data_IF_461517932795
#
_entry.id   IF_461517932795
#
_cell.length_a   1.000
_cell.length_b   1.000
_cell.length_c   1.000
_cell.angle_alpha   90.00
_cell.angle_beta   90.00
_cell.angle_gamma   90.00
#
_symmetry.space_group_name_H-M   'P 1'
#
loop_
_entity.id
_entity.type
_entity.pdbx_description
1 polymer ?
#
# COMPACT_ATOMS: atom_id res chain seq x y z
N UNK A 1 -6.81 -4.41 8.65
CA UNK A 1 -6.44 -3.49 7.46
C UNK A 1 -5.14 -2.91 6.90
N UNK A 2 -4.72 -2.75 6.06
CA UNK A 2 -3.30 -2.70 6.07
C UNK A 2 -3.30 -1.32 5.56
N UNK A 3 -1.97 -0.53 6.42
CA UNK A 3 -1.31 0.27 6.64
C UNK A 3 -0.54 1.10 5.78
N UNK A 4 -0.21 2.38 5.42
CA UNK A 4 0.31 2.98 4.58
C UNK A 4 1.08 4.62 5.20
N UNK A 5 2.10 4.66 5.68
CA UNK A 5 2.38 6.04 6.67
C UNK A 5 3.07 6.90 5.15
N UNK A 6 2.36 8.10 5.29
CA UNK A 6 3.12 9.44 4.80
C UNK A 6 4.46 9.41 5.78
N UNK A 7 5.64 9.71 4.84
CA UNK A 7 7.13 10.21 5.40
C UNK A 7 7.42 10.95 4.15
N UNK A 8 8.20 11.89 4.86
CA UNK A 8 8.39 13.15 4.22
C UNK A 8 9.26 14.18 4.96
N UNK A 9 9.65 14.81 4.70
CA UNK A 9 10.80 16.43 5.01
C UNK A 9 9.10 17.25 5.30
N UNK A 10 9.19 18.11 6.32
CA UNK A 10 8.47 19.48 6.32
C UNK A 10 7.95 20.12 5.12
N UNK A 11 6.80 20.58 4.68
CA UNK A 11 6.47 21.04 3.77
C UNK A 11 6.32 19.99 2.47
N UNK A 12 6.42 18.89 2.62
CA UNK A 12 6.40 18.15 1.25
C UNK A 12 5.17 17.74 0.37
N UNK A 13 4.11 18.02 1.31
CA UNK A 13 2.86 18.29 0.86
C UNK A 13 1.60 16.85 1.61
N UNK A 14 2.30 15.95 2.45
CA UNK A 14 1.97 14.93 3.23
C UNK A 14 0.42 15.22 3.88
N UNK A 15 0.35 15.90 4.61
CA UNK A 15 -0.93 16.41 5.10
C UNK A 15 -1.88 16.84 3.66
N UNK A 16 -1.60 17.75 3.00
CA UNK A 16 -1.93 18.06 2.12
C UNK A 16 -2.96 16.54 0.89
N UNK A 17 -1.67 15.32 0.65
CA UNK A 17 -1.66 14.44 0.22
C UNK A 17 -3.37 13.50 1.00
N UNK A 18 -2.96 13.48 2.59
CA UNK A 18 -3.79 12.87 3.32
C UNK A 18 -4.79 13.16 2.64
N UNK A 19 -5.21 14.53 3.44
CA UNK A 19 -6.67 15.22 2.76
C UNK A 19 -7.36 15.29 1.41
N UNK A 20 -6.70 15.49 0.45
CA UNK A 20 -6.87 15.31 -0.76
C UNK A 20 -7.48 13.51 -0.74
N UNK A 21 -7.32 12.15 -0.13
CA UNK A 21 -7.59 11.03 -0.51
C UNK A 21 -8.84 10.97 0.63
N UNK A 22 -8.61 11.08 2.03
CA UNK A 22 -9.37 11.23 3.51
C UNK A 22 -10.51 12.17 3.33
N UNK A 23 -10.11 13.00 3.15
CA UNK A 23 -10.74 14.33 3.46
C UNK A 23 -12.70 14.89 3.20
N UNK A 24 -13.02 13.80 2.55
CA UNK A 24 -14.25 14.48 2.20
C UNK A 24 -14.77 13.55 0.56
N UNK A 25 -13.23 13.69 -0.06
CA UNK A 25 -13.36 13.08 -1.58
C UNK A 25 -14.16 12.09 -1.94
N UNK A 26 -14.55 11.55 -3.53
CA UNK A 26 -14.87 10.44 -3.60
C UNK A 26 -14.10 8.98 -3.18
N UNK A 27 -13.15 8.86 -2.99
CA UNK A 27 -12.56 7.61 -2.63
C UNK A 27 -12.35 7.57 -1.07
N UNK A 28 -12.85 8.57 -0.22
CA UNK A 28 -13.09 8.53 1.11
C UNK A 28 -14.05 7.36 1.52
N UNK A 29 -14.21 6.38 2.18
CA UNK A 29 -14.30 5.52 2.68
C UNK A 29 -15.75 5.76 4.27
N UNK A 30 -16.68 5.67 3.94
CA UNK A 30 -17.92 5.94 5.22
C UNK A 30 -17.83 4.55 5.67
N UNK A 31 -16.98 4.83 7.07
CA UNK A 31 -16.52 3.70 7.94
C UNK A 31 -17.33 3.48 8.81
N UNK A 32 -18.11 2.60 9.19
CA UNK A 32 -19.19 2.73 10.40
C UNK A 32 -18.12 2.86 11.71
N UNK A 33 -16.54 2.76 11.91
CA UNK A 33 -16.05 2.96 13.14
C UNK A 33 -14.74 3.87 12.61
N UNK A 34 -15.37 5.13 12.08
CA UNK A 34 -14.25 6.02 12.22
C UNK A 34 -13.18 5.74 12.81
N UNK A 35 -11.69 5.92 13.03
CA UNK A 35 -10.55 5.89 13.60
C UNK A 35 -10.87 7.52 14.55
N UNK A 36 -10.71 7.20 15.82
CA UNK A 36 -10.71 8.61 16.75
C UNK A 36 -9.56 9.11 16.90
N UNK A 37 -8.65 8.61 16.16
CA UNK A 37 -7.53 9.57 15.24
C UNK A 37 -7.37 10.26 14.13
N UNK A 38 -7.42 11.41 14.06
CA UNK A 38 -7.50 12.38 12.84
C UNK A 38 -6.39 12.39 12.34
N UNK A 39 -5.46 11.65 12.23
CA UNK A 39 -4.32 11.01 11.34
C UNK A 39 -4.47 9.79 10.60
N UNK A 40 -5.34 9.08 10.81
CA UNK A 40 -6.10 7.65 10.11
C UNK A 40 -7.05 8.29 9.24
N UNK A 41 -6.72 7.68 7.61
CA UNK A 41 -7.95 8.25 6.90
C UNK A 41 -8.23 6.29 5.96
N UNK A 42 -9.44 6.57 6.14
CA UNK A 42 -9.74 5.35 5.15
C UNK A 42 -9.64 5.27 3.79
N UNK A 43 -9.56 5.04 2.67
CA UNK A 43 -9.65 5.79 1.31
C UNK A 43 -10.35 3.95 0.90
N UNK A 44 -11.27 4.01 -0.46
CA UNK A 44 -11.28 3.07 -1.18
C UNK A 44 -10.39 2.78 -1.99
N UNK A 45 -10.51 1.70 -2.54
CA UNK A 45 -9.47 1.11 -3.86
C UNK A 45 -10.11 0.99 -5.10
N UNK A 46 -10.10 2.18 -5.83
CA UNK A 46 -11.22 2.15 -6.97
C UNK A 46 -10.93 1.04 -8.15
N UNK A 47 -11.95 0.43 -8.28
CA UNK A 47 -11.79 -1.39 -9.50
C UNK A 47 -13.15 -0.85 -10.22
N UNK A 48 -12.82 -0.67 -11.59
CA UNK A 48 -13.52 -0.53 -12.60
C UNK A 48 -14.23 -1.97 -12.74
N UNK A 49 -13.95 -3.13 -12.37
CA UNK A 49 -13.98 -4.31 -12.65
C UNK A 49 -15.28 -4.62 -11.69
N UNK A 50 -15.24 -4.09 -10.08
CA UNK A 50 -16.75 -4.29 -9.62
C UNK A 50 -17.52 -2.92 -10.13
N UNK A 51 -17.36 -1.85 -10.63
CA UNK A 51 -18.25 -1.21 -11.18
C UNK A 51 -18.93 -1.88 -12.11
N UNK A 52 -18.53 -2.58 -13.27
CA UNK A 52 -18.88 -3.10 -14.44
C UNK A 52 -19.84 -4.43 -14.15
N UNK A 53 -19.52 -5.20 -12.86
CA UNK A 53 -20.15 -6.42 -12.28
C UNK A 53 -21.16 -5.61 -11.81
N UNK A 54 -21.32 -4.93 -10.67
CA UNK A 54 -22.27 -4.18 -10.28
C UNK A 54 -23.54 -3.76 -11.04
N UNK A 55 -23.09 -3.20 -11.72
CA UNK A 55 -23.96 -2.83 -13.33
C UNK A 55 -24.73 -3.89 -13.71
N UNK A 56 -24.08 -5.16 -14.40
CA UNK A 56 -24.61 -6.19 -15.09
C UNK A 56 -25.07 -6.56 -14.10
N UNK A 57 -25.05 -7.01 -12.49
CA UNK A 57 -25.78 -7.81 -11.30
C UNK A 57 -27.31 -6.88 -11.32
N UNK A 58 -27.18 -5.26 -11.66
CA UNK A 58 -28.02 -4.49 -10.98
C UNK A 58 -27.96 -4.40 -9.63
N UNK A 59 -26.72 -4.50 -8.88
CA UNK A 59 -26.69 -4.57 -7.37
C UNK A 59 -27.19 -3.27 -7.18
N UNK A 60 -28.00 -3.56 -5.29
CA UNK A 60 -28.38 -2.33 -5.02
C UNK A 60 -27.19 -2.08 -3.92
N UNK A 61 -26.46 -2.65 -4.26
CA UNK A 61 -24.84 -1.89 -3.07
C UNK A 61 -23.82 -2.23 -3.69
N UNK A 62 -22.80 -1.35 -3.70
CA UNK A 62 -21.57 -1.53 -4.13
C UNK A 62 -20.64 -1.32 -2.92
N UNK A 63 -19.09 -2.60 -2.67
CA UNK A 63 -18.82 -2.25 -1.57
C UNK A 63 -17.17 -2.52 -2.19
N UNK A 64 -16.21 -1.09 -2.03
CA UNK A 64 -14.79 -1.01 -2.62
C UNK A 64 -14.04 -1.84 -1.38
N UNK A 65 -12.87 -2.47 -1.73
CA UNK A 65 -11.97 -3.13 -0.57
C UNK A 65 -11.36 -1.54 -0.31
N UNK A 66 -10.95 -1.36 0.76
CA UNK A 66 -10.39 -0.40 1.97
C UNK A 66 -9.09 -0.34 2.29
N UNK A 67 -7.93 0.15 2.26
CA UNK A 67 -6.64 0.37 2.87
C UNK A 67 -6.66 1.97 3.60
N UNK A 68 -6.15 1.79 4.65
CA UNK A 68 -6.00 3.10 5.72
C UNK A 68 -4.65 3.95 5.29
N UNK A 69 -4.84 5.10 5.13
CA UNK A 69 -3.12 5.74 4.97
C UNK A 69 -3.25 6.79 6.49
N UNK A 70 -2.21 6.97 6.83
CA UNK A 70 -1.57 7.30 8.19
C UNK A 70 -1.09 8.74 7.76
N UNK A 71 -1.27 9.63 8.46
CA UNK A 71 -0.32 10.87 7.99
C UNK A 71 0.51 11.44 9.32
N UNK A 72 2.01 10.78 9.44
CA UNK A 72 2.98 10.02 10.28
C UNK A 72 3.56 11.30 10.75
N UNK A 73 3.22 13.05 10.04
CA UNK A 73 3.85 14.04 10.65
C UNK A 73 5.45 13.96 9.53
N UNK A 74 5.81 15.30 9.90
CA UNK A 74 7.20 15.53 8.98
C UNK A 74 8.56 14.88 10.02
N UNK A 75 9.34 14.67 9.06
CA UNK A 75 10.56 14.04 9.63
C UNK A 75 11.57 15.38 9.61
N UNK A 76 11.94 15.51 11.02
CA UNK A 76 13.30 16.76 11.17
C UNK A 76 14.55 15.74 11.11
N UNK A 77 15.69 16.64 10.38
CA UNK A 77 16.55 16.56 10.40
C UNK A 77 17.12 15.94 11.84
N UNK A 78 17.69 14.87 12.07
CA UNK A 78 18.61 14.78 13.25
C UNK A 78 17.51 13.81 14.16
N UNK A 79 16.57 13.38 13.51
CA UNK A 79 15.39 12.51 14.63
C UNK A 79 15.73 11.59 15.00
N UNK A 80 16.90 10.90 14.41
CA UNK A 80 17.19 9.08 14.85
C UNK A 80 18.04 9.71 16.33
N UNK A 81 18.54 10.71 16.50
CA UNK A 81 19.74 11.44 17.49
C UNK A 81 18.68 12.02 18.48
N UNK A 82 17.48 12.15 18.27
CA UNK A 82 16.72 13.56 19.40
C UNK A 82 15.55 12.27 20.59
N UNK A 83 15.87 13.29 21.00
CA UNK A 83 14.62 13.24 22.54
C UNK A 83 13.50 13.65 21.85
N UNK A 84 12.19 13.02 22.35
CA UNK A 84 10.94 13.41 22.31
C UNK A 84 10.09 13.23 20.55
N UNK A 85 9.96 14.19 19.82
CA UNK A 85 9.34 14.31 18.25
C UNK A 85 10.23 13.21 17.72
N UNK A 86 11.46 13.01 17.31
CA UNK A 86 11.70 12.40 16.73
C UNK A 86 11.26 10.88 16.89
N UNK A 87 11.28 10.12 18.34
CA UNK A 87 10.94 8.87 18.35
C UNK A 87 9.35 8.60 18.63
N UNK A 88 8.60 9.88 18.45
CA UNK A 88 7.00 9.37 17.99
C UNK A 88 7.13 9.22 16.49
N UNK A 89 7.61 10.08 15.80
CA UNK A 89 7.59 9.89 14.28
C UNK A 89 8.28 8.82 14.20
N UNK A 90 9.19 7.91 14.03
CA UNK A 90 9.87 6.55 14.19
C UNK A 90 8.69 5.47 14.89
N UNK A 91 8.29 6.06 15.72
CA UNK A 91 6.94 4.96 16.36
C UNK A 91 5.88 4.73 15.65
N UNK A 92 5.84 6.41 14.60
CA UNK A 92 3.94 5.84 13.83
C UNK A 92 4.60 5.46 12.61
N UNK A 93 5.92 5.00 12.00
CA UNK A 93 6.49 4.11 10.85
C UNK A 93 6.04 2.95 11.26
N UNK A 94 6.77 2.68 12.48
CA UNK A 94 6.48 1.40 12.72
C UNK A 94 5.44 0.56 13.01
N UNK A 95 4.21 1.49 12.99
CA UNK A 95 3.32 0.63 13.07
C UNK A 95 2.11 0.46 11.87
N UNK A 96 3.09 1.21 10.66
CA UNK A 96 2.40 0.85 9.11
C UNK A 96 3.01 -0.19 8.61
N UNK A 97 2.43 -0.68 7.99
CA UNK A 97 2.81 -1.71 6.76
C UNK A 97 4.03 -1.34 5.77
N UNK A 98 3.47 -0.12 4.91
CA UNK A 98 4.34 0.16 4.34
C UNK A 98 4.62 1.71 4.03
N UNK A 99 5.74 2.47 3.79
CA UNK A 99 6.43 3.91 3.34
C UNK A 99 6.17 4.20 2.27
N UNK A 100 5.54 5.66 2.45
CA UNK A 100 5.00 6.17 0.95
C UNK A 100 5.64 7.38 1.23
N UNK A 101 6.96 7.46 0.69
CA UNK A 101 7.83 9.27 0.67
C UNK A 101 7.00 9.74 -0.31
N UNK A 102 6.88 11.24 0.48
CA UNK A 102 6.42 12.48 -0.53
C UNK A 102 7.53 13.13 -0.24
N UNK A 103 8.11 13.54 -1.65
CA UNK A 103 9.11 13.93 -1.94
C UNK A 103 9.09 15.39 -3.20
N UNK A 104 9.28 16.44 -2.13
CA UNK A 104 8.64 17.98 -2.82
C UNK A 104 9.80 18.16 -3.88
N UNK A 105 9.01 18.49 -5.22
CA UNK A 105 9.85 18.96 -6.50
C UNK A 105 9.32 19.94 -6.90
N UNK A 106 8.37 20.91 -6.59
CA UNK A 106 7.89 21.71 -6.76
C UNK A 106 8.41 23.43 -6.28
N UNK A 107 8.67 24.56 -6.61
CA UNK A 107 9.24 25.64 -5.91
C UNK A 107 8.01 26.31 -5.60
N UNK A 108 7.93 27.10 -4.86
CA UNK A 108 7.26 28.13 -3.96
C UNK A 108 8.46 28.55 -2.71
N UNK A 109 8.70 30.25 -3.43
CA UNK A 109 9.36 31.32 -2.81
C UNK A 109 9.19 31.49 -1.27
N UNK A 110 7.61 31.31 -1.03
CA UNK A 110 7.22 31.09 0.36
C UNK A 110 7.10 29.86 0.97
N UNK A 111 7.50 28.64 1.00
CA UNK A 111 7.50 27.01 1.31
C UNK A 111 9.18 27.18 1.78
N UNK A 112 9.33 26.86 2.93
CA UNK A 112 11.13 27.28 3.13
C UNK A 112 11.27 25.52 3.15
N UNK A 113 12.76 25.07 2.54
CA UNK A 113 13.41 23.42 2.22
C UNK A 113 13.86 23.34 1.09
N UNK A 114 14.59 22.44 0.69
CA UNK A 114 14.60 21.79 -0.28
C UNK A 114 13.34 21.19 -1.49
N UNK A 115 14.10 21.26 -2.63
CA UNK A 115 13.01 21.56 -3.82
C UNK A 115 13.56 20.40 -4.93
N UNK A 116 15.10 19.47 -4.38
CA UNK A 116 15.22 18.27 -4.88
C UNK A 116 14.51 17.09 -4.31
N UNK A 117 13.60 16.26 -5.25
CA UNK A 117 13.31 14.99 -4.90
C UNK A 117 14.23 14.20 -3.96
N UNK A 118 15.55 13.84 -5.05
CA UNK A 118 16.65 12.69 -4.36
C UNK A 118 17.18 13.81 -3.22
N UNK A 119 17.57 14.88 -2.95
CA UNK A 119 17.99 14.99 -1.92
C UNK A 119 17.06 15.39 -0.24
N UNK A 120 15.77 15.25 -0.89
CA UNK A 120 14.41 14.82 0.08
C UNK A 120 14.58 13.26 0.80
N UNK A 121 15.05 12.22 -0.53
CA UNK A 121 14.92 11.45 -0.02
C UNK A 121 16.01 10.67 0.65
N UNK A 122 17.41 10.74 0.22
CA UNK A 122 18.73 10.54 1.08
C UNK A 122 18.26 10.81 2.27
N UNK A 123 18.13 12.41 2.84
CA UNK A 123 17.90 12.63 4.05
C UNK A 123 16.92 11.94 5.21
N UNK A 124 15.93 11.32 4.45
CA UNK A 124 14.89 10.00 4.63
C UNK A 124 15.49 8.89 5.21
N UNK A 125 16.19 8.42 3.56
CA UNK A 125 16.89 7.08 4.13
C UNK A 125 17.86 7.25 5.31
N UNK A 126 18.68 8.21 5.03
CA UNK A 126 19.77 8.55 5.88
C UNK A 126 19.06 8.53 7.63
N UNK A 127 18.34 8.80 8.08
CA UNK A 127 17.59 8.80 8.98
C UNK A 127 16.81 7.46 9.89
N UNK A 128 16.03 6.99 8.85
CA UNK A 128 15.37 5.78 8.66
C UNK A 128 16.58 4.61 8.83
N UNK A 129 17.95 4.46 8.34
CA UNK A 129 19.04 3.79 8.30
C UNK A 129 19.71 3.63 9.93
N UNK A 130 19.81 5.07 9.94
CA UNK A 130 20.51 5.79 11.54
C UNK A 130 19.54 4.64 12.76
N UNK A 131 18.42 4.84 12.45
CA UNK A 131 17.54 4.21 13.59
C UNK A 131 17.30 2.94 13.60
N UNK A 132 17.35 2.12 12.34
CA UNK A 132 17.58 0.65 12.05
C UNK A 132 18.79 0.06 12.69
N UNK A 133 19.92 1.10 12.08
CA UNK A 133 21.27 0.34 12.56
C UNK A 133 21.59 0.36 14.21
N UNK A 134 20.83 1.17 15.09
CA UNK A 134 20.97 1.39 16.55
C UNK A 134 20.06 0.03 16.92
N UNK A 135 18.91 -0.03 16.45
CA UNK A 135 18.46 -1.09 16.92
C UNK A 135 18.79 -2.41 16.40
N UNK A 136 19.32 -3.02 15.22
CA UNK A 136 19.73 -4.08 15.25
C UNK A 136 20.99 -4.05 16.03
N UNK A 137 21.93 -3.39 16.08
CA UNK A 137 23.06 -3.47 17.39
C UNK A 137 23.14 -3.96 18.65
N UNK A 138 21.93 -3.11 19.09
CA UNK A 138 20.99 -3.71 20.41
C UNK A 138 20.82 -4.92 20.64
N UNK A 139 19.62 -5.23 19.43
CA UNK A 139 18.78 -6.83 18.62
C UNK A 139 20.42 -7.83 18.92
N UNK A 140 21.17 -8.10 18.22
CA UNK A 140 22.12 -8.97 17.88
C UNK A 140 23.52 -9.20 18.81
N UNK A 141 23.11 -8.19 19.58
CA UNK A 141 24.09 -8.69 20.38
C UNK A 141 23.50 -8.85 21.86
N UNK A 142 21.79 -8.77 21.91
CA UNK A 142 21.05 -10.10 23.05
C UNK A 142 20.54 -11.20 22.40
N UNK A 143 20.60 -11.21 20.93
CA UNK A 143 20.42 -12.56 20.18
C UNK A 143 21.64 -13.54 20.29
N UNK A 144 22.59 -12.98 20.23
CA UNK A 144 24.21 -13.94 20.21
C UNK A 144 24.39 -14.37 21.53
N UNK A 145 24.04 -13.67 22.53
CA UNK A 145 24.62 -13.85 24.05
C UNK A 145 23.30 -15.24 24.65
N UNK A 146 21.96 -15.27 24.11
CA UNK A 146 21.07 -16.12 23.78
C UNK A 146 21.53 -17.25 23.06
N UNK A 147 22.04 -17.08 21.66
CA UNK A 147 22.65 -18.59 20.88
C UNK A 147 23.90 -19.20 21.60
N UNK A 148 24.46 -18.55 22.25
CA UNK A 148 25.43 -19.05 23.22
C UNK A 148 25.15 -19.83 24.06
N UNK A 149 23.99 -19.53 24.71
CA UNK A 149 23.06 -20.47 26.08
C UNK A 149 22.56 -21.41 24.80
N UNK A 150 22.07 -22.04 24.02
CA UNK A 150 21.11 -22.53 23.61
C UNK A 150 21.61 -22.67 21.62
N UNK A 151 22.99 -23.46 20.99
CA UNK A 151 23.73 -23.00 20.21
C UNK A 151 22.95 -24.35 19.57
N UNK A 152 22.04 -24.81 19.83
CA UNK A 152 21.05 -25.67 18.25
C UNK A 152 20.13 -25.20 18.18
N UNK A 153 20.09 -23.87 18.87
CA UNK A 153 18.40 -23.57 18.55
C UNK A 153 18.46 -22.97 16.85
N UNK A 154 17.79 -23.33 16.11
CA UNK A 154 17.96 -23.46 14.55
C UNK A 154 17.32 -21.77 14.13
N UNK A 155 16.13 -21.48 15.12
CA UNK A 155 15.89 -20.01 15.00
C UNK A 155 16.17 -19.10 15.31
N UNK A 156 17.26 -19.44 16.66
CA UNK A 156 18.17 -18.30 16.56
C UNK A 156 19.15 -18.27 15.66
N UNK A 157 19.73 -19.04 15.17
CA UNK A 157 20.79 -19.20 14.37
C UNK A 157 20.26 -18.36 12.96
N UNK A 158 18.90 -19.03 12.46
CA UNK A 158 18.47 -18.34 11.14
C UNK A 158 18.36 -16.48 11.47
N UNK A 159 17.49 -16.16 12.90
CA UNK A 159 17.69 -14.75 13.57
C UNK A 159 18.75 -14.21 13.30
N UNK A 160 19.71 -14.75 13.92
CA UNK A 160 21.51 -14.22 14.10
C UNK A 160 21.51 -13.35 13.20
N UNK A 161 21.76 -14.57 12.32
CA UNK A 161 22.42 -14.14 10.65
C UNK A 161 21.86 -13.53 9.72
N UNK A 162 20.32 -13.28 9.88
CA UNK A 162 19.35 -12.17 9.23
C UNK A 162 19.63 -10.85 9.61
N UNK A 163 19.61 -10.89 11.09
CA UNK A 163 20.30 -9.35 11.85
C UNK A 163 21.64 -9.19 11.61
N UNK A 164 22.49 -10.10 11.35
CA UNK A 164 23.88 -10.04 10.69
C UNK A 164 24.06 -9.40 9.38
N UNK A 165 22.93 -9.74 8.27
CA UNK A 165 23.05 -9.11 7.19
C UNK A 165 22.94 -8.09 6.95
N UNK A 166 21.69 -7.82 7.54
CA UNK A 166 20.80 -6.62 7.95
C UNK A 166 21.70 -5.13 8.44
N UNK A 167 23.00 -5.77 9.56
CA UNK A 167 24.12 -4.75 10.17
C UNK A 167 25.44 -4.60 9.21
N UNK A 168 25.00 -5.87 8.36
CA UNK A 168 26.10 -5.39 7.06
C UNK A 168 26.04 -3.92 6.49
N UNK A 169 24.90 -4.14 5.39
CA UNK A 169 24.11 -3.31 4.91
C UNK A 169 23.86 -1.80 5.60
N UNK A 170 22.81 -1.79 6.56
CA UNK A 170 22.63 -0.46 7.53
C UNK A 170 24.30 0.12 7.90
N UNK A 171 25.25 -0.73 8.68
CA UNK A 171 26.45 0.04 8.91
C UNK A 171 27.58 0.51 7.52
N UNK A 172 26.99 0.52 6.28
CA UNK A 172 27.55 1.31 5.14
C UNK A 172 26.25 2.19 4.13
N UNK A 173 25.27 2.46 5.00
CA UNK A 173 24.54 3.58 5.17
C UNK A 173 23.27 3.32 3.75
N UNK A 174 23.46 1.49 3.46
CA UNK A 174 22.45 0.94 2.35
C UNK A 174 20.94 0.63 3.73
N UNK A 175 19.90 1.21 3.24
CA UNK A 175 18.51 1.21 3.60
C UNK A 175 18.31 -0.58 3.45
N UNK A 176 17.27 -1.23 4.15
CA UNK A 176 16.99 -2.45 3.69
C UNK A 176 16.51 -2.82 2.54
N UNK A 177 15.50 -1.54 2.12
CA UNK A 177 14.50 -1.57 1.07
C UNK A 177 15.53 -1.15 -0.40
N UNK A 178 16.64 -1.33 -0.42
CA UNK A 178 17.75 -1.39 -1.52
C UNK A 178 18.61 -2.25 -1.48
N UNK A 179 18.90 -2.72 -0.35
CA UNK A 179 20.17 -3.76 -0.27
C UNK A 179 20.29 -4.88 -1.06
N UNK A 180 18.97 -5.20 -1.57
CA UNK A 180 19.20 -6.39 -2.71
C UNK A 180 18.87 -7.44 -1.62
N UNK A 181 19.02 -7.84 -0.24
CA UNK A 181 18.95 -8.59 0.91
C UNK A 181 17.72 -10.05 0.33
N UNK A 182 18.40 -11.31 0.20
CA UNK A 182 17.31 -11.93 0.22
C UNK A 182 15.90 -11.72 0.74
N UNK A 183 15.16 -12.68 -0.41
CA UNK A 183 13.76 -12.60 0.42
C UNK A 183 13.20 -13.62 2.11
N UNK A 184 14.17 -14.40 1.58
CA UNK A 184 13.80 -15.53 2.81
C UNK A 184 14.32 -14.63 4.26
N UNK A 185 15.60 -13.89 4.15
CA UNK A 185 16.57 -13.32 5.47
C UNK A 185 15.52 -11.94 5.56
N UNK A 186 15.14 -11.27 4.66
CA UNK A 186 14.01 -10.44 4.72
C UNK A 186 12.89 -10.62 5.69
N UNK A 187 12.33 -11.73 5.39
CA UNK A 187 10.90 -12.10 5.87
C UNK A 187 11.66 -12.41 7.15
N UNK A 188 12.62 -13.22 7.51
CA UNK A 188 13.09 -13.39 8.89
C UNK A 188 13.03 -12.61 9.72
N UNK A 189 13.27 -10.96 8.97
CA UNK A 189 13.45 -9.77 9.89
C UNK A 189 12.46 -9.02 10.11
N UNK A 190 11.36 -9.53 9.78
CA UNK A 190 9.62 -8.94 9.91
C UNK A 190 9.67 -8.84 11.36
N UNK A 191 9.27 -9.79 11.99
CA UNK A 191 9.28 -9.29 13.75
C UNK A 191 10.31 -8.46 14.56
N UNK A 192 11.26 -7.92 13.97
CA UNK A 192 12.05 -6.74 14.20
C UNK A 192 10.97 -5.67 14.08
N UNK A 193 10.28 -5.09 13.47
CA UNK A 193 10.00 -4.49 12.77
C UNK A 193 10.85 -2.88 12.35
N UNK A 194 11.74 -3.66 11.29
CA UNK A 194 12.84 -2.48 10.94
C UNK A 194 11.88 -1.57 10.09
N UNK A 195 12.37 -0.26 10.11
CA UNK A 195 11.95 0.92 9.35
C UNK A 195 12.43 0.95 7.81
N UNK A 196 13.63 0.15 7.35
CA UNK A 196 13.54 -0.16 6.25
C UNK A 196 13.83 -1.49 5.51
N UNK A 197 12.94 -2.40 6.63
CA UNK A 197 12.78 -3.65 5.65
C UNK A 197 11.13 -3.35 5.01
N UNK A 198 10.72 -2.06 5.43
CA UNK A 198 8.93 -1.95 4.80
C UNK A 198 9.22 -1.95 3.32
N UNK A 199 8.06 -2.49 2.65
CA UNK A 199 7.94 -1.78 1.19
C UNK A 199 7.93 0.12 0.86
N UNK A 200 8.38 0.04 -0.09
CA UNK A 200 8.33 1.92 0.13
C UNK A 200 7.86 2.07 -1.46
N UNK A 201 7.29 3.02 -1.28
CA UNK A 201 7.19 3.78 -3.47
C UNK A 201 7.22 5.00 -2.57
N UNK A 202 7.25 6.20 -3.97
CA UNK A 202 7.56 7.48 -3.66
C UNK A 202 6.20 7.86 -4.68
N UNK A 203 6.03 9.16 -3.90
CA UNK A 203 5.11 9.96 -4.60
C UNK A 203 6.13 11.73 -4.70
N UNK A 204 6.11 12.08 -6.01
CA UNK A 204 6.63 13.36 -6.13
C UNK A 204 5.70 14.40 -6.56
N UNK A 205 5.61 15.21 -5.61
CA UNK A 205 4.56 16.54 -5.79
C UNK A 205 5.30 17.18 -6.44
N UNK A 206 4.82 17.63 -7.28
CA UNK A 206 5.08 18.41 -8.52
C UNK A 206 4.54 19.78 -8.38
N UNK A 207 4.83 21.25 -9.21
CA UNK A 207 4.13 22.46 -9.32
C UNK A 207 3.13 21.79 -10.32
N UNK A 208 2.00 22.87 -10.80
CA UNK A 208 1.58 22.62 -12.24
C UNK A 208 2.67 23.10 -13.04
N UNK A 209 3.23 24.20 -13.02
CA UNK A 209 4.03 23.89 -14.50
C UNK A 209 5.17 22.81 -14.73
N UNK A 210 4.91 21.82 -13.91
CA UNK A 210 6.34 20.93 -14.21
C UNK A 210 5.87 19.48 -14.19
N UNK A 211 4.08 19.43 -14.70
CA UNK A 211 3.42 18.24 -14.85
C UNK A 211 4.10 18.14 -16.46
N UNK A 212 4.16 18.95 -17.11
CA UNK A 212 4.72 18.66 -18.71
C UNK A 212 6.60 17.64 -18.51
N UNK A 213 7.28 17.95 -17.08
CA UNK A 213 8.36 17.01 -17.11
C UNK A 213 8.11 16.03 -16.20
N UNK A 214 6.93 15.47 -15.77
CA UNK A 214 6.68 14.96 -14.69
C UNK A 214 7.85 12.99 -15.31
N UNK A 215 7.77 12.56 -16.44
CA UNK A 215 8.29 11.66 -16.44
C UNK A 215 10.11 12.19 -16.17
N UNK A 216 10.32 13.35 -16.93
CA UNK A 216 11.86 13.40 -16.97
C UNK A 216 12.43 13.29 -14.93
N UNK A 217 11.20 13.72 -14.64
CA UNK A 217 11.88 14.20 -13.02
C UNK A 217 11.54 12.74 -12.18
N UNK A 218 10.49 11.81 -12.71
CA UNK A 218 10.17 10.45 -12.46
C UNK A 218 11.71 9.41 -12.35
N UNK A 219 11.98 9.32 -13.75
CA UNK A 219 13.10 8.58 -13.98
C UNK A 219 14.23 8.75 -13.13
N UNK A 220 14.67 9.87 -12.74
CA UNK A 220 15.71 10.57 -11.62
C UNK A 220 15.90 9.97 -10.10
N UNK A 221 14.48 10.15 -10.24
CA UNK A 221 13.95 9.17 -8.76
C UNK A 221 13.99 7.92 -8.78
N UNK A 222 14.09 7.25 -9.79
CA UNK A 222 13.91 5.92 -10.06
C UNK A 222 14.93 4.90 -10.32
N UNK A 223 15.67 6.03 -11.03
CA UNK A 223 17.51 5.68 -11.11
C UNK A 223 18.34 5.22 -9.66
N UNK A 224 17.74 6.02 -8.89
CA UNK A 224 17.93 6.18 -6.87
C UNK A 224 17.38 5.13 -5.92
N UNK A 225 16.16 4.65 -6.93
CA UNK A 225 14.68 3.87 -6.14
C UNK A 225 14.39 2.23 -7.10
N UNK A 226 14.95 1.79 -7.72
CA UNK A 226 14.94 1.40 -9.08
C UNK A 226 13.43 0.03 -8.57
N UNK A 227 13.25 -0.56 -7.67
CA UNK A 227 12.66 -1.48 -7.15
C UNK A 227 11.57 -0.70 -7.06
N UNK A 228 11.22 0.43 -6.59
CA UNK A 228 9.95 0.54 -5.82
C UNK A 228 8.87 1.67 -6.96
N UNK A 229 7.59 1.80 -6.90
CA UNK A 229 7.12 2.70 -7.62
C UNK A 229 7.01 4.21 -7.44
N UNK A 230 7.28 4.97 -8.47
CA UNK A 230 7.57 6.23 -8.35
C UNK A 230 6.09 6.92 -9.47
N UNK A 231 5.38 7.61 -8.57
CA UNK A 231 4.05 8.48 -8.82
C UNK A 231 4.59 10.37 -8.81
N UNK A 232 4.49 10.77 -9.88
CA UNK A 232 4.46 12.13 -9.96
C UNK A 232 3.09 12.48 -10.13
N UNK A 233 2.15 13.70 -9.27
CA UNK A 233 1.65 14.19 -9.28
C UNK A 233 1.24 15.87 -8.78
N UNK A 234 0.32 16.46 -9.23
CA UNK A 234 0.68 18.12 -7.71
C UNK A 234 -0.80 18.00 -7.23
N UNK A 235 0.13 17.29 -6.24
CA UNK A 235 -1.06 17.80 -5.01
C UNK A 235 -1.86 18.63 -4.29
N UNK A 236 -1.60 19.94 -5.20
CA UNK A 236 -2.53 21.19 -4.90
C UNK A 236 -3.26 20.97 -6.27
N UNK A 237 -2.98 20.30 -6.94
CA UNK A 237 -4.37 20.14 -8.01
C UNK A 237 -5.53 19.24 -7.42
N UNK A 238 -4.58 17.44 -6.93
CA UNK A 238 -5.68 17.08 -6.54
C UNK A 238 -6.44 17.24 -5.88
N UNK A 239 -5.87 18.30 -4.96
CA UNK A 239 -6.95 18.80 -3.80
C UNK A 239 -7.55 19.36 -3.44
N UNK A 240 -7.22 19.92 -4.29
CA UNK A 240 -8.67 21.46 -5.19
C UNK A 240 -9.33 20.35 -5.76
N UNK A 241 -9.16 19.48 -7.13
CA UNK A 241 -10.22 18.83 -7.84
C UNK A 241 -11.09 17.79 -6.65
N UNK A 242 -10.62 17.62 -5.88
CA UNK A 242 -11.22 16.80 -4.50
C UNK A 242 -12.23 17.25 -3.97
N UNK A 243 -12.40 18.54 -4.03
CA UNK A 243 -13.30 19.55 -3.65
C UNK A 243 -14.60 19.57 -4.75
N UNK A 244 -14.37 19.34 -5.47
CA UNK A 244 -15.43 19.22 -6.95
C UNK A 244 -16.91 18.17 -6.87
N UNK A 245 -18.07 18.53 -7.07
CA UNK A 245 -18.31 17.35 -7.42
C UNK A 245 -18.11 16.29 -8.61
N UNK A 246 -18.04 15.06 -8.67
CA UNK A 246 -18.04 14.13 -9.29
C UNK A 246 -18.09 14.25 -11.05
N UNK A 247 -18.98 14.79 -11.26
CA UNK A 247 -19.04 15.57 -13.18
C UNK A 247 -17.41 16.49 -13.08
N UNK A 248 -17.90 17.50 -12.16
CA UNK A 248 -16.68 18.95 -12.46
C UNK A 248 -15.74 18.65 -11.97
N UNK A 249 -15.01 17.45 -11.61
CA UNK A 249 -13.89 17.09 -11.38
C UNK A 249 -13.13 16.48 -12.02
N UNK A 250 -14.16 15.65 -12.96
CA UNK A 250 -13.74 14.86 -14.47
C UNK A 250 -13.28 15.58 -15.07
N UNK A 251 -14.31 16.51 -15.82
CA UNK A 251 -14.45 17.78 -16.38
C UNK A 251 -13.07 18.68 -16.28
N UNK A 252 -12.71 18.76 -14.62
CA UNK A 252 -11.05 19.90 -15.13
C UNK A 252 -10.08 18.98 -14.75
N UNK A 253 -10.18 17.88 -14.72
CA UNK A 253 -9.00 16.63 -14.57
C UNK A 253 -8.19 16.44 -15.96
N UNK A 254 -9.78 16.07 -17.17
CA UNK A 254 -9.89 16.18 -18.65
C UNK A 254 -9.05 16.82 -19.05
N UNK A 255 -9.66 18.49 -18.83
CA UNK A 255 -9.03 19.50 -19.18
C UNK A 255 -7.77 20.02 -19.02
N UNK A 256 -7.34 19.12 -17.95
CA UNK A 256 -5.52 19.42 -17.64
C UNK A 256 -4.78 18.45 -18.25
N UNK A 257 -5.71 17.41 -18.97
CA UNK A 257 -5.09 15.90 -19.76
C UNK A 257 -4.27 15.11 -18.56
N UNK A 258 -5.07 14.81 -17.55
CA UNK A 258 -4.54 13.61 -16.05
C UNK A 258 -5.58 12.95 -15.97
N UNK A 259 -6.84 12.95 -17.27
CA UNK A 259 -7.73 11.66 -17.39
C UNK A 259 -8.78 11.77 -15.58
N UNK A 260 -8.13 10.38 -15.56
CA UNK A 260 -9.27 9.87 -13.89
C UNK A 260 -8.26 10.48 -12.69
N UNK A 261 -7.10 11.47 -13.07
CA UNK A 261 -6.41 11.85 -12.09
C UNK A 261 -5.38 10.62 -11.37
N UNK A 262 -4.35 11.51 -10.27
CA UNK A 262 -3.44 10.56 -10.09
C UNK A 262 -4.24 9.85 -8.98
N UNK A 263 -4.93 10.45 -8.16
CA UNK A 263 -4.86 9.76 -6.93
C UNK A 263 -5.68 8.37 -6.91
N UNK A 264 -6.58 8.33 -7.65
CA UNK A 264 -6.97 6.57 -8.47
C UNK A 264 -5.88 5.70 -8.55
N UNK A 265 -5.34 6.18 -9.29
CA UNK A 265 -3.84 5.22 -9.29
C UNK A 265 -2.97 5.28 -8.56
N UNK A 266 -2.56 6.15 -7.59
CA UNK A 266 -2.13 6.22 -6.47
C UNK A 266 -2.56 5.26 -5.31
N UNK A 267 -3.60 4.74 -5.00
CA UNK A 267 -4.44 3.92 -4.08
C UNK A 267 -4.68 2.95 -4.95
N UNK A 268 -4.56 2.40 -6.11
CA UNK A 268 -4.17 1.28 -6.34
C UNK A 268 -2.42 0.40 -6.52
N UNK A 269 -1.85 1.52 -6.94
CA UNK A 269 -0.11 1.08 -6.41
C UNK A 269 -0.06 0.88 -5.30
N UNK A 270 -0.55 1.88 -4.53
CA UNK A 270 -0.45 1.29 -2.95
C UNK A 270 -1.04 0.23 -2.38
N UNK A 271 -1.82 -0.19 -3.16
CA UNK A 271 -2.15 -1.81 -2.81
C UNK A 271 -1.32 -2.81 -3.11
N UNK A 272 -0.98 -2.75 -4.39
CA UNK A 272 -0.37 -3.21 -5.10
C UNK A 272 1.15 -3.73 -4.52
N UNK A 273 1.69 -2.74 -3.64
CA UNK A 273 2.84 -2.57 -3.32
C UNK A 273 3.23 -3.94 -2.28
N UNK A 274 2.16 -3.67 -1.67
CA UNK A 274 2.06 -5.15 -0.44
C UNK A 274 1.99 -6.48 -0.67
N UNK A 275 1.42 -6.81 -2.22
CA UNK A 275 1.21 -8.02 -2.90
C UNK A 275 -0.44 -8.47 -2.58
N UNK A 276 -1.26 -7.03 -2.08
CA UNK A 276 -2.98 -7.65 -2.46
C UNK A 276 -3.33 -7.40 -3.88
N UNK A 277 -4.44 -8.38 -3.68
CA UNK A 277 -5.11 -9.01 -4.42
C UNK A 277 -6.58 -8.75 -4.54
N UNK A 278 -7.23 -8.39 -5.25
CA UNK A 278 -8.96 -8.86 -5.05
C UNK A 278 -9.51 -9.42 -6.03
N UNK A 279 -10.58 -10.24 -4.94
CA UNK A 279 -11.19 -11.35 -6.29
C UNK A 279 -12.67 -10.47 -5.39
N UNK A 280 -13.59 -10.59 -6.35
CA UNK A 280 -14.85 -10.22 -6.47
C UNK A 280 -16.65 -10.90 -6.35
N UNK A 281 -17.14 -10.64 -5.73
CA UNK A 281 -18.67 -11.28 -5.76
C UNK A 281 -19.63 -10.27 -5.93
N UNK A 282 -20.66 -10.90 -6.75
CA UNK A 282 -21.53 -9.84 -7.57
C UNK A 282 -23.12 -10.63 -7.01
N UNK A 283 -24.16 -9.96 -7.29
CA UNK A 283 -25.37 -10.26 -7.57
C UNK A 283 -26.44 -8.93 -6.98
N UNK A 284 -27.64 -8.99 -7.14
CA UNK A 284 -28.21 -8.21 -7.21
C UNK A 284 -28.74 -7.57 -5.63
N UNK A 285 -27.88 -7.96 -4.56
CA UNK A 285 -27.95 -7.57 -3.08
C UNK A 285 -27.38 -6.91 -3.15
N UNK A 286 -25.59 -7.41 -3.52
CA UNK A 286 -24.60 -6.52 -3.48
C UNK A 286 -23.39 -6.96 -4.45
N UNK A 287 -22.57 -6.10 -4.80
CA UNK A 287 -21.14 -6.40 -5.50
C UNK A 287 -19.90 -5.88 -4.44
N UNK A 288 -19.12 -7.12 -4.28
CA UNK A 288 -18.33 -6.47 -3.52
C UNK A 288 -16.94 -6.79 -3.66
N UNK A 289 -15.76 -6.23 -3.78
CA UNK A 289 -14.56 -6.39 -4.28
C UNK A 289 -13.76 -7.05 -2.42
N UNK A 290 -12.74 -8.01 -2.33
CA UNK A 290 -12.48 -8.75 -1.36
C UNK A 290 -10.51 -8.54 -1.47
N UNK A 291 -9.94 -7.82 -0.40
CA UNK A 291 -8.55 -8.27 -0.79
C UNK A 291 -7.92 -9.25 -0.20
N UNK A 292 -6.97 -9.98 -0.50
CA UNK A 292 -6.28 -11.16 -0.18
C UNK A 292 -4.71 -10.76 -0.60
N UNK A 293 -3.98 -11.65 -0.03
CA UNK A 293 -2.86 -11.80 -0.14
C UNK A 293 -2.41 -12.60 -1.47
N UNK A 294 -1.12 -12.48 -2.30
CA UNK A 294 -0.98 -13.12 -3.67
C UNK A 294 -0.46 -14.21 -2.88
N UNK A 295 -1.13 -15.27 -3.85
CA UNK A 295 -0.50 -16.96 -3.45
C UNK A 295 -1.24 -17.59 -2.47
N UNK A 296 -2.65 -16.65 -1.85
CA UNK A 296 -3.68 -17.57 -0.95
C UNK A 296 -4.18 -18.42 -1.70
N UNK A 297 -5.03 -19.14 -0.99
CA UNK A 297 -5.50 -20.62 -2.00
C UNK A 297 -7.37 -20.03 -1.56
N UNK A 298 -8.17 -20.67 -2.29
CA UNK A 298 -9.84 -20.30 -2.23
C UNK A 298 -10.22 -20.50 -0.81
N UNK A 299 -9.77 -21.35 -0.09
CA UNK A 299 -10.30 -21.68 1.64
C UNK A 299 -10.01 -20.16 2.46
N UNK A 300 -8.47 -19.81 2.23
CA UNK A 300 -8.44 -18.18 2.63
C UNK A 300 -9.44 -17.72 2.19
N UNK A 301 -9.13 -17.33 1.12
CA UNK A 301 -9.77 -16.12 0.49
C UNK A 301 -11.66 -16.50 0.68
N UNK A 302 -12.24 -17.40 1.17
CA UNK A 302 -13.33 -17.50 1.66
C UNK A 302 -13.15 -17.22 2.83
N UNK A 303 -12.53 -17.21 4.25
CA UNK A 303 -12.30 -16.68 4.89
C UNK A 303 -12.53 -15.39 5.26
N UNK A 304 -11.93 -14.15 4.39
CA UNK A 304 -12.32 -12.87 3.89
C UNK A 304 -13.82 -12.47 4.14
N UNK A 305 -14.13 -13.53 3.98
CA UNK A 305 -16.05 -13.07 3.75
C UNK A 305 -16.40 -13.40 5.45
N UNK A 306 -15.87 -15.00 5.79
CA UNK A 306 -16.30 -15.36 7.08
C UNK A 306 -15.32 -16.55 7.64
N UNK A 307 -15.38 -16.60 8.75
CA UNK A 307 -14.17 -17.80 9.04
C UNK A 307 -15.02 -19.23 9.12
N UNK A 308 -16.10 -19.00 9.18
CA UNK A 308 -17.46 -20.39 8.30
C UNK A 308 -16.81 -20.99 7.43
N UNK A 309 -16.91 -19.54 6.27
CA UNK A 309 -16.43 -20.23 4.98
C UNK A 309 -15.13 -21.04 5.04
N UNK A 310 -14.07 -20.40 5.49
CA UNK A 310 -12.75 -21.14 5.19
C UNK A 310 -12.61 -22.71 5.97
N UNK A 311 -13.67 -22.07 7.12
CA UNK A 311 -13.69 -24.05 8.11
C UNK A 311 -14.52 -25.07 7.34
N UNK A 312 -15.71 -24.69 6.84
CA UNK A 312 -16.31 -25.38 5.81
C UNK A 312 -16.43 -25.22 4.27
N UNK A 313 -15.31 -24.88 3.80
CA UNK A 313 -14.90 -24.88 2.64
C UNK A 313 -14.89 -26.15 1.98
N UNK A 314 -15.53 -26.13 0.63
CA UNK A 314 -16.30 -27.33 -0.04
C UNK A 314 -15.47 -26.99 -1.46
N UNK A 315 -15.74 -25.97 -2.23
CA UNK A 315 -15.35 -25.10 -3.41
C UNK A 315 -15.67 -24.32 -3.74
N UNK A 316 -14.93 -23.49 -5.10
CA UNK A 316 -15.34 -22.42 -5.17
C UNK A 316 -15.61 -22.76 -6.65
N UNK A 317 -17.04 -22.31 -7.38
CA UNK A 317 -17.52 -21.71 -8.37
C UNK A 317 -16.56 -20.02 -9.14
N UNK A 318 -16.18 -20.12 -9.72
CA UNK A 318 -14.80 -18.97 -10.25
C UNK A 318 -15.47 -19.25 -12.20
N UNK A 319 -15.15 -17.56 -12.41
CA UNK A 319 -15.60 -16.94 -13.70
C UNK A 319 -14.23 -16.36 -13.31
N UNK A 320 -13.70 -15.62 -14.82
CA UNK A 320 -13.28 -14.35 -14.78
C UNK A 320 -14.07 -13.06 -14.93
N UNK A 321 -13.75 -12.47 -14.39
CA UNK A 321 -14.69 -10.84 -14.80
C UNK A 321 -14.78 -10.42 -15.78
N UNK A 322 -14.07 -10.46 -16.89
CA UNK A 322 -13.74 -10.20 -18.53
C UNK A 322 -15.06 -10.96 -19.13
N UNK A 323 -15.13 -12.50 -18.86
CA UNK A 323 -15.91 -13.79 -19.35
C UNK A 323 -17.29 -13.30 -18.77
N UNK A 324 -17.81 -13.29 -17.71
CA UNK A 324 -18.56 -12.59 -16.85
C UNK A 324 -19.44 -11.79 -17.37
N UNK A 325 -18.78 -10.72 -17.52
CA UNK A 325 -18.98 -9.55 -18.15
C UNK A 325 -20.03 -9.63 -19.79
N UNK A 326 -18.99 -10.60 -20.61
CA UNK A 326 -19.28 -10.70 -22.08
C UNK A 326 -20.63 -11.31 -22.24
N UNK A 327 -20.34 -12.09 -20.85
CA UNK A 327 -21.60 -12.89 -21.34
C UNK A 327 -22.88 -12.82 -20.52
N UNK A 328 -22.88 -11.77 -19.93
CA UNK A 328 -24.20 -10.78 -19.00
C UNK A 328 -24.76 -11.73 -18.06
N UNK A 329 -24.48 -12.73 -17.69
CA UNK A 329 -24.87 -12.92 -16.18
C UNK A 329 -24.38 -14.57 -15.89
N UNK A 330 -24.64 -14.97 -14.73
CA UNK A 330 -24.31 -16.13 -14.33
C UNK A 330 -24.65 -17.71 -14.47
N UNK A 331 -25.95 -17.37 -15.06
CA UNK A 331 -26.32 -18.38 -15.55
C UNK A 331 -26.13 -18.66 -17.21
N UNK A 332 -26.23 -17.49 -17.92
CA UNK A 332 -25.02 -17.48 -19.14
C UNK A 332 -23.39 -18.36 -18.88
N UNK A 333 -23.24 -17.92 -17.67
CA UNK A 333 -21.44 -18.63 -17.51
C UNK A 333 -21.69 -19.94 -17.19
N UNK A 334 -22.59 -20.29 -16.41
CA UNK A 334 -23.03 -21.65 -16.42
C UNK A 334 -23.14 -22.83 -17.77
N UNK A 335 -24.40 -22.37 -18.84
CA UNK A 335 -24.74 -22.63 -19.66
C UNK A 335 -23.64 -22.68 -21.13
N UNK A 336 -22.46 -21.86 -20.76
CA UNK A 336 -21.84 -21.72 -22.04
C UNK A 336 -20.38 -22.86 -21.13
N UNK A 337 -20.71 -23.59 -19.75
CA UNK A 337 -19.66 -23.88 -19.52
C UNK A 337 -18.00 -23.31 -18.75
N UNK A 338 -18.25 -21.77 -18.74
CA UNK A 338 -16.81 -21.62 -18.96
C UNK A 338 -17.08 -21.10 -16.98
N UNK A 339 -17.79 -21.71 -16.44
CA UNK A 339 -17.58 -21.74 -14.61
C UNK A 339 -16.54 -22.74 -14.47
N UNK A 340 -15.63 -22.54 -13.66
CA UNK A 340 -14.73 -23.39 -12.99
C UNK A 340 -14.81 -23.96 -11.61
N UNK A 341 -15.05 -25.17 -11.23
CA UNK A 341 -15.35 -25.66 -10.33
C UNK A 341 -13.86 -26.09 -9.45
N UNK A 342 -13.76 -25.03 -8.51
CA UNK A 342 -12.12 -25.13 -7.66
C UNK A 342 -12.00 -25.92 -6.29
N UNK A 343 -11.33 -26.79 -6.10
CA UNK A 343 -10.99 -27.23 -5.09
C UNK A 343 -9.84 -26.16 -3.33
N UNK A 344 -9.60 -26.68 -2.63
CA UNK A 344 -8.61 -26.57 -1.79
C UNK A 344 -7.38 -26.03 -2.31
N UNK A 345 -6.75 -26.19 -3.46
CA UNK A 345 -5.43 -26.28 -3.52
C UNK A 345 -6.04 -25.00 -4.54
N UNK A 346 -6.71 -24.60 -5.23
CA UNK A 346 -6.80 -23.00 -5.78
C UNK A 346 -6.49 -22.04 -5.42
N UNK A 347 -5.14 -21.67 -6.00
CA UNK A 347 -4.74 -20.21 -5.93
C UNK A 347 -5.23 -19.39 -7.00
N UNK A 348 -6.47 -18.47 -5.70
CA UNK A 348 -7.30 -17.46 -6.63
C UNK A 348 -6.59 -16.31 -6.81
N UNK A 349 -7.27 -15.80 -7.96
CA UNK A 349 -6.11 -14.70 -9.29
C UNK A 349 -7.09 -13.29 -8.98
N UNK A 350 -6.38 -12.63 -9.27
CA UNK A 350 -6.70 -11.15 -9.04
C UNK A 350 -7.78 -11.02 -10.23
N UNK A 351 -9.58 -10.43 -9.70
CA UNK A 351 -9.88 -9.99 -10.58
C UNK A 351 -11.13 -11.25 -10.60
N UNK A 352 -10.73 -12.56 -10.23
CA UNK A 352 -11.93 -13.69 -10.07
C UNK A 352 -12.50 -13.02 -9.49
N UNK A 353 -14.16 -13.65 -9.95
CA UNK A 353 -15.76 -13.52 -9.45
C UNK A 353 -16.00 -14.75 -8.93
N UNK A 354 -16.39 -15.10 -7.70
CA UNK A 354 -16.08 -16.03 -7.26
C UNK A 354 -17.59 -16.07 -6.15
N UNK A 355 -18.46 -17.82 -6.67
CA UNK A 355 -19.38 -18.54 -5.37
C UNK A 355 -18.71 -19.35 -4.54
N UNK A 356 -18.53 -19.24 -3.41
CA UNK A 356 -18.15 -20.24 -2.63
C UNK A 356 -19.70 -21.11 -1.75
N UNK A 357 -19.06 -22.21 -2.01
CA UNK A 357 -19.61 -23.10 -1.38
C UNK A 357 -18.92 -24.13 0.06
N UNK A 358 -20.28 -24.05 0.80
CA UNK A 358 -19.52 -24.42 2.43
C UNK A 358 -20.78 -24.88 3.17
N UNK A 359 -20.31 -25.65 3.61
CA UNK A 359 -20.96 -26.61 4.89
C UNK A 359 -20.18 -26.37 6.27
N UNK A 360 -21.35 -26.13 7.30
CA UNK A 360 -21.17 -25.41 8.32
C UNK A 360 -22.08 -26.67 9.67
#
# INVERSE_FOLDING_TARGET
MERFGFVGLPNAGKSSLFNALAGGGALAAPYAFATTDPNVGVVKVPDSRLDALARMSESKKIVYSTTEFVDIGGLVEGASQGEGLGNKFLGGIREVDAIVFVLRAFTDGDVPGPTNPIDHLKILEIELTLADLEAVESRINRRQKALKADPRNSELITEVEALGVALEFLSEGTPLFRSGIDVELREGLREHFLLTNKPVMAVLNLGEDQLGKADEISEKVHSVLPDSEVLALSVQLEAEAALLPEDERGELLEGLGLGEGALPRFVRAAHGLLGLRTFLTTGEKESRAWTFKNGWRAPQCAGRIHTDFERGFIRAEVIEHEVLLELGSWSAGREAGRMRLEGKDYLMADGDVVEFRFNV
#
